data_IF_155611682641
#
_entry.id   IF_155611682641
#
_cell.length_a   1.000
_cell.length_b   1.000
_cell.length_c   1.000
_cell.angle_alpha   90.00
_cell.angle_beta   90.00
_cell.angle_gamma   90.00
#
_symmetry.space_group_name_H-M   'P 1'
#
loop_
_entity.id
_entity.type
_entity.pdbx_description
1 polymer ?
#
# COMPACT_ATOMS: atom_id res chain seq x y z
N UNK A 1 50.39 69.84 -47.70
CA UNK A 1 50.87 68.18 -47.75
C UNK A 1 50.12 67.97 -46.60
N UNK A 2 49.46 68.73 -45.41
CA UNK A 2 49.52 67.90 -43.83
C UNK A 2 48.10 67.74 -44.19
N UNK A 3 47.15 68.45 -44.46
CA UNK A 3 45.81 67.96 -44.91
C UNK A 3 45.13 67.12 -45.81
N UNK A 4 46.71 66.70 -46.87
CA UNK A 4 46.54 65.06 -47.35
C UNK A 4 46.84 64.11 -46.01
N UNK A 5 47.79 63.93 -45.40
CA UNK A 5 48.33 63.21 -45.07
C UNK A 5 47.44 63.06 -43.40
N UNK A 6 46.33 64.10 -43.29
CA UNK A 6 45.55 63.74 -42.00
C UNK A 6 44.16 62.43 -42.51
N UNK A 7 43.73 62.94 -43.97
CA UNK A 7 42.84 62.54 -44.42
C UNK A 7 43.39 61.02 -44.96
N UNK A 8 44.39 60.75 -45.32
CA UNK A 8 44.93 59.49 -45.52
C UNK A 8 45.23 58.82 -44.22
N UNK A 9 45.92 59.20 -42.98
CA UNK A 9 45.52 58.16 -41.95
C UNK A 9 43.93 58.12 -41.17
N UNK A 10 42.98 59.16 -41.44
CA UNK A 10 42.08 59.39 -41.13
C UNK A 10 41.09 57.93 -41.53
N UNK A 11 41.42 57.69 -42.97
CA UNK A 11 40.93 56.73 -43.84
C UNK A 11 41.60 55.50 -43.69
N UNK A 12 42.88 55.23 -43.24
CA UNK A 12 43.18 53.88 -42.58
C UNK A 12 42.97 54.07 -41.25
N UNK A 13 42.73 54.83 -40.02
CA UNK A 13 41.89 54.27 -39.17
C UNK A 13 40.50 53.73 -39.22
N UNK A 14 39.61 54.11 -40.34
CA UNK A 14 38.29 54.18 -40.37
C UNK A 14 38.26 52.27 -41.35
N UNK A 15 39.34 52.09 -41.87
CA UNK A 15 39.46 51.13 -42.90
C UNK A 15 40.09 49.96 -41.71
N UNK A 16 40.60 50.14 -40.62
CA UNK A 16 40.79 49.44 -39.29
C UNK A 16 39.46 49.05 -38.84
N UNK A 17 38.63 49.84 -38.62
CA UNK A 17 37.40 49.72 -37.73
C UNK A 17 36.61 49.51 -38.26
N UNK A 18 36.84 49.39 -39.87
CA UNK A 18 35.71 48.70 -40.39
C UNK A 18 35.92 47.18 -40.36
N UNK A 19 37.32 47.03 -40.60
CA UNK A 19 37.43 45.89 -40.35
C UNK A 19 37.75 45.39 -39.21
N UNK A 20 37.55 45.76 -37.46
CA UNK A 20 37.28 44.91 -36.62
C UNK A 20 36.04 44.67 -36.66
N UNK A 21 35.25 45.71 -37.35
CA UNK A 21 33.96 45.32 -37.28
C UNK A 21 33.21 44.00 -37.56
N UNK A 22 33.69 44.02 -38.98
CA UNK A 22 33.67 42.79 -39.73
C UNK A 22 33.70 41.36 -38.90
N UNK A 23 34.59 41.64 -38.74
CA UNK A 23 35.28 40.50 -37.52
C UNK A 23 34.58 40.68 -36.19
N UNK A 24 33.93 41.32 -35.62
CA UNK A 24 33.17 41.09 -34.57
C UNK A 24 31.77 40.78 -35.01
N UNK A 25 31.39 41.41 -35.86
CA UNK A 25 30.05 40.77 -36.74
C UNK A 25 29.97 39.37 -36.87
N UNK A 26 31.09 38.70 -37.56
CA UNK A 26 31.13 37.44 -38.28
C UNK A 26 31.16 36.60 -36.84
N UNK A 27 31.90 37.07 -35.50
CA UNK A 27 32.03 36.45 -34.05
C UNK A 27 30.82 36.41 -33.69
N UNK A 28 29.85 37.57 -33.89
CA UNK A 28 28.74 37.35 -33.63
C UNK A 28 27.85 36.71 -33.99
N UNK A 29 27.86 36.83 -35.37
CA UNK A 29 26.78 35.22 -36.15
C UNK A 29 27.15 34.28 -35.70
N UNK A 30 28.57 33.86 -35.71
CA UNK A 30 28.67 32.56 -35.23
C UNK A 30 27.74 31.98 -34.15
N UNK A 31 28.10 32.92 -32.73
CA UNK A 31 27.54 32.92 -31.56
C UNK A 31 26.18 32.90 -31.42
N UNK A 32 25.34 33.38 -32.15
CA UNK A 32 23.84 33.42 -32.37
C UNK A 32 23.63 32.03 -32.74
N UNK A 33 24.53 31.91 -34.08
CA UNK A 33 24.12 30.39 -34.49
C UNK A 33 24.21 29.23 -33.33
N UNK A 34 25.74 29.39 -32.58
CA UNK A 34 25.42 28.38 -31.89
C UNK A 34 24.24 28.72 -30.94
N UNK A 35 23.68 29.48 -30.07
CA UNK A 35 23.00 29.89 -29.53
C UNK A 35 21.63 29.26 -29.69
N UNK A 36 21.17 29.17 -30.84
CA UNK A 36 19.91 28.92 -31.62
C UNK A 36 19.91 27.39 -31.56
N UNK A 37 21.34 26.77 -32.39
CA UNK A 37 21.40 25.24 -32.03
C UNK A 37 21.35 24.75 -30.50
N UNK A 38 21.88 25.64 -29.35
CA UNK A 38 22.02 24.70 -27.85
C UNK A 38 20.40 25.06 -27.33
N UNK A 39 19.63 26.33 -27.78
CA UNK A 39 18.64 26.29 -27.67
C UNK A 39 17.40 25.14 -28.16
N UNK A 40 17.71 25.03 -29.25
CA UNK A 40 16.64 24.11 -30.01
C UNK A 40 17.28 22.43 -29.41
N UNK A 41 18.37 22.51 -29.13
CA UNK A 41 18.82 21.46 -28.85
C UNK A 41 17.99 20.97 -26.93
N UNK A 42 17.82 22.10 -25.87
CA UNK A 42 17.45 22.09 -24.95
C UNK A 42 15.77 22.10 -25.12
N UNK A 43 15.06 22.57 -25.87
CA UNK A 43 13.92 22.59 -25.67
C UNK A 43 13.26 21.29 -26.85
N UNK A 44 13.89 20.44 -27.14
CA UNK A 44 14.06 19.20 -27.40
C UNK A 44 13.98 18.07 -26.38
N UNK A 45 15.54 18.15 -25.54
CA UNK A 45 15.58 17.49 -24.34
C UNK A 45 14.56 17.74 -23.63
N UNK A 46 13.39 19.11 -23.08
CA UNK A 46 12.49 19.55 -22.44
C UNK A 46 11.53 19.01 -23.11
N UNK A 47 10.92 18.91 -24.05
CA UNK A 47 9.77 18.32 -24.84
C UNK A 47 9.76 16.54 -24.29
N UNK A 48 10.59 16.07 -24.44
CA UNK A 48 11.33 14.71 -23.91
C UNK A 48 11.04 14.31 -22.51
N UNK A 49 11.66 15.23 -21.30
CA UNK A 49 11.33 15.13 -20.41
C UNK A 49 9.98 14.95 -19.57
N UNK A 50 9.17 16.53 -20.42
CA UNK A 50 7.77 16.30 -20.01
C UNK A 50 7.03 14.76 -20.69
N UNK A 51 7.29 14.63 -21.91
CA UNK A 51 6.20 13.15 -22.08
C UNK A 51 7.07 12.30 -21.52
N UNK A 52 8.09 11.85 -21.29
CA UNK A 52 8.29 10.70 -19.96
C UNK A 52 7.81 11.03 -18.40
N UNK A 53 7.73 12.31 -17.96
CA UNK A 53 6.22 12.28 -17.02
C UNK A 53 5.58 12.22 -16.82
N UNK A 54 5.02 13.02 -18.16
CA UNK A 54 3.93 12.51 -18.27
C UNK A 54 3.17 11.09 -18.40
N UNK A 55 4.36 10.23 -18.80
CA UNK A 55 3.88 8.94 -18.94
C UNK A 55 3.99 8.32 -17.74
N UNK A 56 4.68 8.95 -16.76
CA UNK A 56 5.36 7.99 -15.25
C UNK A 56 3.86 8.60 -14.72
N UNK A 57 3.55 9.70 -14.88
CA UNK A 57 2.10 10.10 -13.85
C UNK A 57 1.33 9.21 -14.26
N UNK A 58 0.68 9.09 -15.03
CA UNK A 58 -0.54 8.11 -15.99
C UNK A 58 0.23 6.65 -15.18
N UNK A 59 1.15 6.23 -15.35
CA UNK A 59 1.53 4.91 -14.74
C UNK A 59 1.18 4.66 -13.48
N UNK A 60 2.01 5.78 -12.59
CA UNK A 60 1.29 5.94 -11.28
C UNK A 60 -0.01 5.84 -11.15
N UNK A 61 -1.02 6.98 -11.53
CA UNK A 61 -2.16 6.91 -11.66
C UNK A 61 -2.90 5.45 -11.60
N UNK A 62 -2.72 4.58 -12.74
CA UNK A 62 -3.23 3.27 -12.79
C UNK A 62 -2.93 2.51 -12.27
N UNK A 63 -1.66 2.33 -11.07
CA UNK A 63 -1.01 1.18 -10.20
C UNK A 63 -1.76 1.76 -9.25
N UNK A 64 -1.99 3.10 -8.69
CA UNK A 64 -2.67 3.81 -7.40
C UNK A 64 -4.09 3.22 -7.39
N UNK A 65 -4.86 3.28 -8.69
CA UNK A 65 -6.53 2.67 -8.97
C UNK A 65 -6.58 1.28 -8.76
N UNK A 66 -5.39 0.47 -9.26
CA UNK A 66 -5.39 -0.97 -9.13
C UNK A 66 -5.39 -1.34 -7.56
N UNK A 67 -4.14 -0.43 -6.84
CA UNK A 67 -4.44 -0.75 -5.25
C UNK A 67 -5.33 -0.45 -4.54
N UNK A 68 -6.00 0.56 -4.84
CA UNK A 68 -7.15 1.30 -3.89
C UNK A 68 -8.29 -0.10 -4.66
N UNK A 69 -8.59 -0.57 -5.72
CA UNK A 69 -9.36 -1.48 -5.98
C UNK A 69 -9.19 -2.53 -5.01
N UNK A 70 -8.01 -3.04 -4.93
CA UNK A 70 -8.00 -4.25 -4.19
C UNK A 70 -7.95 -4.14 -2.76
N UNK A 71 -7.52 -2.91 -2.24
CA UNK A 71 -7.06 -2.17 -0.70
C UNK A 71 -9.07 -2.34 -0.90
N UNK A 72 -9.97 -2.03 -1.41
CA UNK A 72 -11.63 -2.05 -1.57
C UNK A 72 -11.76 -3.38 -1.37
N UNK A 73 -11.64 -4.60 -2.33
CA UNK A 73 -12.14 -6.07 -2.21
C UNK A 73 -11.55 -6.55 -1.33
N UNK A 74 -10.56 -5.97 -0.85
CA UNK A 74 -10.06 -6.72 0.78
C UNK A 74 -10.37 -6.23 1.90
N UNK A 75 -10.74 -5.25 2.34
CA UNK A 75 -11.97 -4.64 2.96
C UNK A 75 -13.06 -4.99 3.16
N UNK A 76 -13.66 -5.54 2.02
CA UNK A 76 -14.99 -5.88 1.73
C UNK A 76 -15.13 -6.96 2.22
N UNK A 77 -14.63 -8.15 1.76
CA UNK A 77 -13.76 -9.80 2.21
C UNK A 77 -13.45 -9.84 3.56
N UNK A 78 -13.24 -8.72 4.52
CA UNK A 78 -12.78 -8.62 5.78
C UNK A 78 -13.95 -8.52 6.46
N UNK A 79 -14.73 -7.51 6.46
CA UNK A 79 -16.54 -7.41 6.68
C UNK A 79 -16.75 -8.26 6.34
N UNK A 80 -16.89 -8.82 5.23
CA UNK A 80 -18.25 -9.77 5.00
C UNK A 80 -17.65 -11.01 6.17
N UNK A 81 -16.30 -11.55 6.26
CA UNK A 81 -15.62 -12.40 7.26
C UNK A 81 -15.66 -12.17 8.83
N UNK A 82 -15.68 -10.63 8.74
CA UNK A 82 -16.47 -10.38 10.25
C UNK A 82 -17.49 -10.30 10.52
N UNK A 83 -18.70 -10.10 9.73
CA UNK A 83 -19.95 -11.20 9.67
C UNK A 83 -20.54 -11.91 9.78
N UNK A 84 -19.61 -13.18 9.13
CA UNK A 84 -20.15 -14.53 9.38
C UNK A 84 -19.42 -14.85 10.55
N UNK A 85 -18.63 -14.19 11.45
CA UNK A 85 -17.75 -15.19 11.99
C UNK A 85 -18.71 -13.73 13.73
N UNK A 86 -19.28 -12.74 13.78
CA UNK A 86 -20.36 -12.10 14.80
C UNK A 86 -21.53 -13.08 14.88
N UNK A 87 -21.80 -13.88 13.54
CA UNK A 87 -23.59 -14.61 13.39
C UNK A 87 -23.05 -16.02 13.72
N UNK A 88 -21.82 -16.35 14.02
CA UNK A 88 -21.23 -17.52 14.47
C UNK A 88 -21.36 -17.55 15.55
N UNK A 89 -20.91 -16.80 16.31
CA UNK A 89 -20.85 -16.20 18.35
C UNK A 89 -21.90 -16.16 18.15
N UNK A 90 -22.91 -15.65 17.79
CA UNK A 90 -24.39 -15.26 17.98
C UNK A 90 -25.09 -16.40 18.59
N UNK A 91 -24.54 -17.60 17.48
CA UNK A 91 -25.08 -18.77 17.82
C UNK A 91 -24.80 -19.52 18.77
N UNK A 92 -22.85 -19.49 18.79
CA UNK A 92 -22.25 -20.18 19.87
C UNK A 92 -23.11 -19.68 21.25
N UNK A 93 -23.23 -18.69 20.93
CA UNK A 93 -23.47 -18.00 22.32
C UNK A 93 -24.77 -18.23 23.49
N UNK A 94 -25.46 -18.67 22.30
CA UNK A 94 -26.93 -18.86 22.42
C UNK A 94 -26.90 -20.17 23.15
N UNK A 95 -26.27 -20.97 22.80
CA UNK A 95 -25.93 -22.79 22.33
C UNK A 95 -25.24 -22.72 23.87
N UNK A 96 -24.21 -21.97 24.30
CA UNK A 96 -24.03 -21.82 25.44
C UNK A 96 -24.69 -21.41 26.77
N UNK A 97 -25.54 -20.57 26.63
CA UNK A 97 -26.51 -20.15 27.81
C UNK A 97 -27.48 -21.52 27.44
N UNK A 98 -27.55 -21.92 26.68
CA UNK A 98 -28.58 -23.40 27.06
C UNK A 98 -28.06 -24.26 27.70
N UNK A 99 -26.65 -24.67 27.20
CA UNK A 99 -25.74 -25.55 28.24
C UNK A 99 -25.64 -25.01 29.43
N UNK A 100 -24.97 -23.93 29.34
CA UNK A 100 -24.65 -22.84 31.43
C UNK A 100 -26.24 -23.30 32.30
N UNK A 101 -27.67 -22.97 31.35
CA UNK A 101 -28.87 -23.30 32.05
C UNK A 101 -28.90 -24.84 32.76
N UNK A 102 -28.54 -25.70 31.76
CA UNK A 102 -28.59 -27.22 31.59
C UNK A 102 -27.71 -28.01 33.12
N UNK A 103 -26.88 -27.23 33.35
CA UNK A 103 -25.42 -27.51 33.86
C UNK A 103 -25.54 -27.11 35.44
N UNK A 104 -26.48 -25.93 35.14
CA UNK A 104 -26.06 -24.80 36.40
C UNK A 104 -25.94 -25.57 37.65
N UNK A 105 -27.11 -26.71 37.91
CA UNK A 105 -27.01 -27.78 39.31
C UNK A 105 -26.26 -28.89 39.54
N UNK A 106 -26.24 -29.53 40.22
CA UNK A 106 -25.26 -30.73 40.77
C UNK A 106 -25.80 -32.00 40.40
N UNK A 107 -27.23 -31.85 39.55
CA UNK A 107 -28.01 -32.96 39.27
C UNK A 107 -27.07 -34.04 38.28
N UNK A 108 -27.61 -35.22 38.49
CA UNK A 108 -27.01 -36.60 37.83
C UNK A 108 -27.27 -36.28 35.87
N UNK A 109 -28.04 -35.13 35.64
CA UNK A 109 -28.42 -35.12 34.56
C UNK A 109 -27.45 -33.89 33.84
N UNK A 110 -27.00 -32.77 34.60
CA UNK A 110 -26.13 -31.86 34.54
C UNK A 110 -24.90 -32.61 34.15
N UNK A 111 -24.57 -33.80 35.26
CA UNK A 111 -23.33 -34.52 35.15
C UNK A 111 -22.89 -35.17 33.84
N UNK A 112 -24.70 -35.63 33.48
CA UNK A 112 -24.45 -36.39 32.03
C UNK A 112 -24.11 -35.13 30.89
N UNK A 113 -24.93 -34.59 30.82
CA UNK A 113 -24.45 -33.56 29.88
C UNK A 113 -23.14 -32.55 29.60
N UNK A 114 -22.40 -32.43 31.15
CA UNK A 114 -20.94 -32.06 30.81
C UNK A 114 -20.05 -33.27 30.38
N UNK A 115 -20.68 -34.62 30.65
CA UNK A 115 -19.79 -35.37 29.93
C UNK A 115 -19.65 -35.52 28.70
N UNK A 116 -20.89 -35.47 28.14
CA UNK A 116 -21.58 -35.94 26.44
C UNK A 116 -20.99 -34.49 26.20
N UNK A 117 -20.51 -33.47 26.35
CA UNK A 117 -19.94 -32.24 25.66
C UNK A 117 -18.38 -31.89 26.38
N UNK A 118 -18.05 -33.16 26.76
CA UNK A 118 -16.46 -33.45 27.14
C UNK A 118 -15.91 -34.71 25.79
N UNK A 119 -17.06 -35.37 25.38
CA UNK A 119 -16.86 -36.08 24.98
C UNK A 119 -16.94 -35.70 23.26
N UNK A 120 -18.07 -34.37 22.36
CA UNK A 120 -18.20 -34.02 21.41
C UNK A 120 -17.13 -32.88 21.79
N UNK A 121 -16.41 -32.52 22.37
CA UNK A 121 -15.74 -31.40 22.07
C UNK A 121 -13.89 -32.20 21.92
N UNK A 122 -13.98 -33.09 22.58
CA UNK A 122 -12.58 -33.64 22.09
C UNK A 122 -12.76 -34.02 20.81
N UNK A 123 -13.90 -34.97 20.44
CA UNK A 123 -13.84 -35.29 18.86
C UNK A 123 -13.86 -34.08 17.64
N UNK A 124 -14.82 -32.78 18.12
CA UNK A 124 -14.02 -31.97 16.92
C UNK A 124 -13.18 -30.96 17.00
N UNK A 125 -11.90 -30.90 18.58
CA UNK A 125 -10.98 -30.30 18.80
C UNK A 125 -9.95 -31.75 17.81
N UNK A 126 -10.19 -32.84 17.65
CA UNK A 126 -9.29 -33.72 17.09
C UNK A 126 -9.50 -33.59 15.92
N UNK A 127 -10.55 -33.53 15.07
CA UNK A 127 -10.87 -33.35 14.21
C UNK A 127 -10.67 -31.82 12.98
N UNK A 128 -10.79 -31.22 13.94
CA UNK A 128 -10.31 -29.57 13.44
C UNK A 128 -8.44 -29.39 13.58
N UNK A 129 -7.50 -30.02 14.39
CA UNK A 129 -6.72 -30.69 14.44
C UNK A 129 -6.11 -31.40 12.97
N UNK A 130 -6.62 -32.32 13.12
CA UNK A 130 -6.28 -33.04 11.91
C UNK A 130 -6.81 -32.23 10.03
N UNK A 131 -7.53 -31.78 10.39
CA UNK A 131 -8.12 -30.83 8.91
C UNK A 131 -7.40 -29.50 9.41
N UNK A 132 -6.36 -29.33 9.61
CA UNK A 132 -5.66 -27.48 10.27
C UNK A 132 -6.85 -26.99 10.42
N UNK A 133 -7.84 -26.73 11.01
CA UNK A 133 -8.88 -26.15 11.33
C UNK A 133 -8.65 -25.35 12.19
N UNK A 134 -7.95 -25.73 13.24
CA UNK A 134 -7.35 -25.08 14.25
C UNK A 134 -5.83 -25.66 14.00
N UNK A 135 -5.07 -24.43 15.35
CA UNK A 135 -3.69 -25.56 15.32
C UNK A 135 -3.37 -25.70 16.76
N UNK A 136 -4.40 -25.12 17.68
CA UNK A 136 -4.03 -25.58 18.57
C UNK A 136 -5.46 -25.85 19.44
N UNK A 137 -5.94 -26.59 20.48
CA UNK A 137 -7.02 -26.95 21.23
C UNK A 137 -7.68 -25.18 22.00
N UNK A 138 -9.00 -25.29 22.00
CA UNK A 138 -9.34 -23.66 22.79
C UNK A 138 -8.99 -23.29 23.68
N UNK A 139 -8.73 -24.37 24.03
CA UNK A 139 -8.49 -24.14 25.83
C UNK A 139 -6.88 -24.19 26.12
N UNK A 140 -6.02 -24.22 25.07
CA UNK A 140 -4.96 -24.45 24.93
C UNK A 140 -3.81 -23.13 24.69
N UNK A 141 -5.37 -22.28 23.62
CA UNK A 141 -5.06 -21.14 22.95
C UNK A 141 -4.99 -19.95 23.65
N UNK A 142 -3.79 -19.01 23.79
CA UNK A 142 -3.82 -17.86 24.79
C UNK A 142 -4.42 -16.07 23.91
N UNK A 143 -4.37 -16.51 22.64
CA UNK A 143 -4.97 -15.86 21.69
C UNK A 143 -6.75 -15.60 21.51
N UNK A 144 -7.23 -17.08 21.88
CA UNK A 144 -8.54 -17.74 21.77
C UNK A 144 -8.88 -17.06 23.29
N UNK A 145 -8.49 -16.86 24.62
CA UNK A 145 -8.52 -16.95 25.88
C UNK A 145 -8.70 -15.65 26.04
N UNK A 146 -7.66 -14.60 25.69
CA UNK A 146 -7.87 -13.47 25.46
C UNK A 146 -9.02 -12.48 24.29
N UNK A 147 -9.64 -13.03 23.67
CA UNK A 147 -10.74 -12.69 22.46
C UNK A 147 -11.95 -13.22 23.32
N UNK A 148 -11.99 -14.72 23.69
CA UNK A 148 -12.93 -15.12 23.81
C UNK A 148 -12.72 -16.14 25.75
N UNK A 149 -13.18 -14.98 26.81
CA UNK A 149 -12.76 -15.72 27.58
C UNK A 149 -13.74 -16.19 28.18
N UNK A 150 -15.01 -15.11 28.42
CA UNK A 150 -16.16 -16.36 28.62
C UNK A 150 -16.53 -17.40 28.06
N UNK A 151 -15.74 -17.68 26.86
CA UNK A 151 -16.46 -19.07 26.15
C UNK A 151 -15.43 -20.32 26.59
N UNK A 152 -14.23 -19.24 27.06
CA UNK A 152 -12.70 -20.42 27.52
C UNK A 152 -13.08 -20.86 29.11
N UNK A 153 -13.86 -19.95 30.01
CA UNK A 153 -14.15 -20.40 31.37
C UNK A 153 -15.35 -21.54 31.07
N UNK A 154 -16.16 -21.29 30.26
CA UNK A 154 -17.25 -22.43 29.58
C UNK A 154 -16.62 -23.29 29.82
N UNK A 155 -16.07 -23.75 28.59
CA UNK A 155 -15.47 -24.88 28.35
C UNK A 155 -14.40 -25.72 29.39
N UNK A 156 -13.63 -24.64 30.30
CA UNK A 156 -12.61 -25.42 31.45
C UNK A 156 -13.83 -25.91 32.68
N UNK A 157 -14.88 -25.29 32.78
CA UNK A 157 -16.08 -25.63 34.08
C UNK A 157 -16.41 -26.65 33.39
N UNK A 158 -16.49 -27.26 31.94
CA UNK A 158 -17.45 -28.40 30.88
C UNK A 158 -16.69 -29.32 30.95
N UNK A 159 -15.05 -29.45 31.23
CA UNK A 159 -14.14 -30.31 31.09
C UNK A 159 -13.70 -30.84 32.38
N UNK A 160 -14.37 -29.99 33.68
CA UNK A 160 -13.72 -30.03 34.95
C UNK A 160 -14.72 -31.48 35.15
N UNK A 161 -14.01 -32.24 36.24
CA UNK A 161 -14.55 -33.65 36.57
C UNK A 161 -15.22 -32.73 38.24
N UNK A 162 -16.25 -33.32 38.57
CA UNK A 162 -17.06 -33.47 39.84
C UNK A 162 -15.92 -34.80 40.14
#
# INVERSE_FOLDING_TARGET
>A
MEYTREHVAGRETLQAQVVEQIDLNARLHARVKQLEQENAEMMSAAKQVVAEDKALIQQLQQQLAISEAKARERAEQYANQLWQYNRCLTVLNAARGVLDELTEDASPHAAHVRQLFAEKYAQQVSKALESGGIKLPPDADEEFARTLPKTLAFIVRMLERD
#
